data_IF_688436761939
#
_entry.id   IF_688436761939
#
_cell.length_a   1.000
_cell.length_b   1.000
_cell.length_c   1.000
_cell.angle_alpha   90.00
_cell.angle_beta   90.00
_cell.angle_gamma   90.00
#
_symmetry.space_group_name_H-M   'P 1'
#
loop_
_entity.id
_entity.type
_entity.pdbx_description
1 polymer ?
#
# COMPACT_ATOMS: atom_id res chain seq x y z
N UNK A 1 -14.48 -12.13 -10.90
CA UNK A 1 -13.63 -12.56 -9.66
C UNK A 1 -14.18 -12.34 -8.47
N UNK A 2 -15.32 -13.89 -8.04
CA UNK A 2 -16.23 -13.59 -7.18
C UNK A 2 -16.27 -15.31 -6.95
N UNK A 3 -15.73 -15.82 -5.66
CA UNK A 3 -15.58 -17.27 -5.39
C UNK A 3 -14.38 -17.91 -5.48
N UNK A 4 -13.47 -18.16 -4.54
CA UNK A 4 -13.22 -19.28 -3.43
C UNK A 4 -12.71 -18.85 -2.85
N UNK A 5 -12.74 -18.89 -1.48
CA UNK A 5 -12.27 -19.51 -0.37
C UNK A 5 -12.47 -19.81 0.67
N UNK A 6 -12.99 -21.48 1.26
CA UNK A 6 -13.41 -21.66 2.68
C UNK A 6 -12.61 -22.38 3.51
N UNK A 7 -12.61 -21.82 4.76
CA UNK A 7 -12.35 -22.19 5.79
C UNK A 7 -11.43 -23.73 5.42
N UNK A 8 -10.48 -23.79 6.39
CA UNK A 8 -9.65 -25.02 6.95
C UNK A 8 -8.71 -23.89 8.36
N UNK A 9 -9.67 -24.53 9.47
CA UNK A 9 -8.69 -24.44 10.59
C UNK A 9 -8.73 -25.76 11.05
N UNK A 10 -6.94 -25.79 11.58
CA UNK A 10 -6.10 -26.83 12.57
C UNK A 10 -5.87 -26.86 13.59
N UNK A 11 -6.81 -27.11 14.28
CA UNK A 11 -5.45 -27.28 15.61
C UNK A 11 -4.41 -28.17 15.88
N UNK A 12 -3.77 -27.82 16.57
CA UNK A 12 -2.40 -28.67 16.96
C UNK A 12 -1.79 -28.09 18.38
N UNK A 13 -2.29 -29.16 19.16
CA UNK A 13 -1.76 -28.35 20.73
C UNK A 13 -0.67 -29.88 21.13
N UNK A 14 0.32 -28.86 21.75
CA UNK A 14 1.10 -29.59 22.82
C UNK A 14 2.05 -31.24 22.49
N UNK A 15 3.18 -31.11 22.52
CA UNK A 15 4.30 -32.16 23.37
C UNK A 15 5.41 -31.55 23.23
N UNK A 16 6.15 -31.79 24.22
CA UNK A 16 7.57 -31.46 24.81
C UNK A 16 8.87 -32.95 24.12
N UNK A 17 9.70 -32.67 23.54
CA UNK A 17 11.32 -33.03 23.37
C UNK A 17 12.28 -32.80 23.98
N UNK A 18 12.82 -33.31 24.79
CA UNK A 18 14.08 -34.17 25.62
C UNK A 18 15.36 -32.96 25.40
N UNK A 19 15.95 -32.33 26.14
CA UNK A 19 17.33 -32.00 25.84
C UNK A 19 18.05 -33.30 26.45
N UNK A 20 18.44 -34.08 25.34
CA UNK A 20 20.05 -34.68 25.57
C UNK A 20 20.66 -34.18 25.54
N UNK A 21 21.58 -34.56 26.40
CA UNK A 21 23.03 -33.45 26.72
C UNK A 21 23.91 -34.70 26.54
N UNK A 22 24.89 -34.44 25.49
CA UNK A 22 26.34 -35.43 24.79
C UNK A 22 27.04 -34.40 24.47
N UNK A 23 28.10 -34.27 26.14
CA UNK A 23 29.33 -34.06 26.05
C UNK A 23 30.72 -34.87 25.03
N UNK A 24 30.84 -33.83 24.04
CA UNK A 24 31.87 -34.38 23.08
C UNK A 24 32.62 -32.81 22.53
N UNK A 25 33.92 -33.18 23.11
CA UNK A 25 34.97 -32.43 22.88
C UNK A 25 35.01 -32.05 21.19
N UNK A 26 34.66 -30.93 21.18
CA UNK A 26 35.07 -30.36 19.69
C UNK A 26 36.20 -28.71 20.10
N UNK A 27 37.50 -29.14 19.30
CA UNK A 27 38.42 -28.61 18.91
C UNK A 27 37.67 -27.29 18.67
N UNK A 28 37.76 -26.08 19.21
CA UNK A 28 37.68 -24.46 18.49
C UNK A 28 38.46 -24.40 17.52
N UNK A 29 37.74 -24.92 16.27
CA UNK A 29 37.59 -23.95 14.93
C UNK A 29 37.04 -23.10 15.35
N UNK A 30 37.97 -21.89 15.08
CA UNK A 30 37.51 -20.11 15.46
C UNK A 30 36.96 -20.44 13.47
N UNK A 31 35.37 -20.53 13.77
CA UNK A 31 34.46 -19.63 12.63
C UNK A 31 34.90 -18.31 12.65
N UNK A 32 35.30 -17.99 11.53
CA UNK A 32 36.05 -16.65 11.20
C UNK A 32 34.82 -15.97 10.95
N UNK A 33 33.94 -15.45 11.88
CA UNK A 33 33.16 -14.26 11.82
C UNK A 33 33.33 -13.11 11.03
N UNK A 34 33.90 -13.09 10.37
CA UNK A 34 34.60 -12.28 9.41
C UNK A 34 33.08 -11.38 8.51
N UNK A 35 32.62 -10.05 9.11
CA UNK A 35 32.29 -9.18 8.35
C UNK A 35 31.23 -9.56 7.20
N UNK A 36 29.82 -10.23 7.62
CA UNK A 36 29.21 -9.76 6.47
C UNK A 36 28.65 -8.31 6.39
N UNK A 37 29.07 -7.86 4.76
CA UNK A 37 29.16 -6.74 4.32
C UNK A 37 27.27 -6.07 4.93
N UNK A 38 27.08 -4.90 5.87
CA UNK A 38 25.93 -4.44 6.31
C UNK A 38 24.97 -4.52 5.16
N UNK A 39 25.51 -4.14 3.30
CA UNK A 39 24.48 -4.24 2.55
C UNK A 39 23.89 -5.42 2.15
N UNK A 40 25.08 -6.32 1.98
CA UNK A 40 24.17 -7.98 2.09
C UNK A 40 23.70 -8.58 3.12
N UNK A 41 24.01 -8.10 4.61
CA UNK A 41 22.98 -8.54 5.41
C UNK A 41 21.03 -7.85 5.18
N UNK A 42 21.49 -6.88 4.57
CA UNK A 42 19.91 -6.16 4.59
C UNK A 42 19.35 -6.57 3.52
N UNK A 43 19.98 -6.77 2.29
CA UNK A 43 19.31 -7.72 1.24
C UNK A 43 18.88 -8.98 1.43
N UNK A 44 19.59 -10.01 2.17
CA UNK A 44 19.48 -11.14 2.58
C UNK A 44 18.31 -11.13 3.60
N UNK A 45 17.88 -10.55 4.29
CA UNK A 45 16.73 -10.08 4.93
C UNK A 45 15.03 -10.24 4.37
N UNK A 46 15.51 -9.66 3.15
CA UNK A 46 14.02 -9.55 1.68
C UNK A 46 13.91 -10.74 1.78
N UNK A 47 14.17 -12.18 1.67
CA UNK A 47 14.37 -13.41 1.28
C UNK A 47 14.38 -14.52 2.38
N UNK A 48 13.91 -15.47 2.04
CA UNK A 48 13.52 -16.49 3.30
C UNK A 48 13.14 -18.11 2.33
N UNK A 49 13.41 -19.09 3.49
CA UNK A 49 13.66 -20.31 2.45
C UNK A 49 14.13 -20.82 1.66
N UNK A 50 13.88 -21.34 0.48
CA UNK A 50 14.83 -21.44 -0.65
C UNK A 50 14.94 -20.20 -1.29
N UNK A 51 14.60 -18.86 -1.25
CA UNK A 51 14.92 -17.60 -1.97
C UNK A 51 15.79 -17.02 -1.22
N UNK A 52 16.39 -17.38 0.00
CA UNK A 52 17.29 -17.14 0.61
C UNK A 52 18.40 -17.76 0.18
N UNK A 53 17.74 -19.56 0.66
CA UNK A 53 19.36 -20.44 0.13
C UNK A 53 19.91 -20.20 -1.55
N UNK A 54 19.20 -19.86 -2.25
CA UNK A 54 19.39 -19.18 -3.56
C UNK A 54 20.44 -18.12 -3.79
N UNK A 55 20.03 -17.17 -2.37
CA UNK A 55 20.33 -15.68 -2.92
C UNK A 55 21.94 -15.91 -2.32
N UNK A 56 21.82 -17.00 -1.00
CA UNK A 56 23.35 -17.06 -0.61
C UNK A 56 24.35 -17.79 -1.40
N UNK A 57 23.58 -18.86 -2.57
CA UNK A 57 24.50 -19.15 -3.35
C UNK A 57 24.94 -18.63 -4.58
N UNK A 58 23.94 -18.06 -5.32
CA UNK A 58 24.61 -17.25 -6.62
C UNK A 58 24.48 -16.00 -6.90
N UNK A 59 24.38 -15.60 -5.47
CA UNK A 59 23.73 -13.32 -5.10
C UNK A 59 22.63 -13.13 -6.13
N UNK A 60 21.71 -14.03 -6.48
CA UNK A 60 20.43 -13.59 -7.31
C UNK A 60 19.86 -14.22 -6.29
N UNK A 61 18.00 -13.55 -6.07
CA UNK A 61 17.07 -14.64 -6.27
C UNK A 61 15.61 -13.87 -6.46
N UNK A 62 14.95 -14.75 -7.45
CA UNK A 62 13.35 -13.64 -7.34
C UNK A 62 12.09 -15.15 -6.49
N UNK A 63 11.75 -14.18 -6.22
CA UNK A 63 10.52 -14.89 -5.32
C UNK A 63 9.11 -14.46 -6.74
N UNK A 64 8.08 -15.23 -6.53
CA UNK A 64 7.31 -14.97 -7.58
C UNK A 64 5.68 -15.71 -6.37
N UNK A 65 4.84 -14.86 -6.41
CA UNK A 65 3.52 -15.05 -5.38
C UNK A 65 2.33 -14.64 -6.64
N UNK A 66 1.08 -14.97 -6.33
CA UNK A 66 -0.01 -14.74 -6.86
C UNK A 66 -0.06 -13.03 -7.12
N UNK A 67 0.42 -12.56 -6.13
CA UNK A 67 0.57 -10.82 -5.96
C UNK A 67 1.26 -10.52 -6.48
N UNK A 68 2.91 -10.96 -6.39
CA UNK A 68 4.31 -10.13 -6.52
C UNK A 68 5.05 -11.20 -6.89
N UNK A 69 6.10 -9.94 -7.65
CA UNK A 69 7.27 -10.65 -8.45
C UNK A 69 8.31 -9.55 -7.87
N UNK A 70 9.24 -10.00 -7.11
CA UNK A 70 10.63 -9.75 -6.84
C UNK A 70 11.74 -10.26 -6.95
N UNK A 71 12.78 -9.66 -7.78
CA UNK A 71 14.31 -10.26 -7.59
C UNK A 71 15.48 -9.19 -6.84
N UNK A 72 16.22 -9.93 -6.03
CA UNK A 72 17.17 -9.49 -4.86
C UNK A 72 18.53 -9.73 -5.47
N UNK A 73 19.35 -8.80 -5.99
CA UNK A 73 20.74 -9.17 -6.10
C UNK A 73 21.43 -8.28 -4.86
N UNK A 74 22.60 -9.38 -4.54
CA UNK A 74 23.52 -8.77 -3.45
C UNK A 74 24.89 -8.72 -4.04
N UNK A 75 25.29 -9.01 -5.16
CA UNK A 75 26.32 -8.41 -5.84
C UNK A 75 26.26 -7.53 -6.48
N UNK A 76 27.20 -6.53 -7.21
CA UNK A 76 27.46 -5.91 -7.38
C UNK A 76 26.86 -5.87 -9.37
N UNK A 77 25.93 -4.33 -9.12
CA UNK A 77 24.82 -4.30 -10.86
C UNK A 77 25.38 -3.75 -11.52
N UNK A 78 24.86 -3.77 -12.79
CA UNK A 78 24.80 -2.41 -13.47
C UNK A 78 23.47 -2.11 -14.04
N UNK A 79 22.72 -1.40 -13.85
CA UNK A 79 21.70 -0.99 -14.42
C UNK A 79 22.18 0.50 -15.78
N UNK A 80 21.65 -0.50 -17.13
CA UNK A 80 21.88 0.31 -17.95
C UNK A 80 19.94 1.15 -18.54
N UNK A 81 19.90 2.51 -18.25
CA UNK A 81 18.49 2.63 -18.60
C UNK A 81 18.17 2.74 -19.79
N UNK A 82 18.90 2.33 -21.11
CA UNK A 82 18.74 2.17 -21.93
C UNK A 82 17.89 0.87 -22.09
N UNK A 83 16.32 0.61 -22.50
CA UNK A 83 15.50 -0.89 -22.50
C UNK A 83 15.34 -1.14 -21.10
N UNK A 84 15.93 -0.52 -20.45
CA UNK A 84 15.93 -0.99 -18.87
C UNK A 84 16.35 -2.31 -18.40
N UNK A 85 17.78 -2.64 -18.72
CA UNK A 85 18.17 -4.06 -18.31
C UNK A 85 19.17 -3.78 -17.41
N UNK A 86 19.09 -4.59 -16.35
CA UNK A 86 19.61 -5.04 -14.81
C UNK A 86 20.87 -6.30 -15.64
N UNK A 87 22.01 -5.59 -15.16
CA UNK A 87 23.00 -7.04 -15.22
C UNK A 87 23.20 -7.48 -14.18
N UNK A 88 23.16 -8.60 -13.52
CA UNK A 88 23.32 -9.06 -12.13
C UNK A 88 24.70 -10.49 -12.88
N UNK A 89 25.53 -10.33 -12.36
CA UNK A 89 26.81 -11.25 -12.47
C UNK A 89 26.66 -12.56 -11.41
N UNK A 90 26.79 -13.50 -11.93
CA UNK A 90 27.09 -14.75 -11.56
C UNK A 90 28.95 -15.19 -10.90
N UNK A 91 28.62 -15.44 -9.72
CA UNK A 91 30.35 -16.57 -9.87
C UNK A 91 29.99 -17.98 -10.07
N UNK A 92 29.23 -18.14 -10.81
CA UNK A 92 28.90 -19.87 -11.49
C UNK A 92 29.18 -19.34 -12.78
N UNK A 93 29.48 -20.24 -13.75
CA UNK A 93 29.53 -20.45 -14.85
C UNK A 93 28.45 -21.01 -15.67
N UNK A 94 27.14 -20.42 -15.24
CA UNK A 94 26.01 -21.02 -15.91
C UNK A 94 26.04 -19.76 -16.86
N UNK A 95 25.04 -20.02 -17.82
CA UNK A 95 25.29 -19.34 -18.87
C UNK A 95 23.94 -18.31 -18.32
N UNK A 96 24.23 -17.02 -19.15
CA UNK A 96 23.06 -15.60 -19.09
C UNK A 96 21.74 -16.42 -19.22
N UNK A 97 21.00 -16.25 -18.02
CA UNK A 97 19.48 -16.46 -17.93
C UNK A 97 18.80 -14.93 -18.38
N UNK A 98 17.91 -14.85 -19.08
CA UNK A 98 17.20 -13.61 -19.48
C UNK A 98 16.07 -13.76 -18.64
N UNK A 99 15.65 -12.38 -17.87
CA UNK A 99 14.29 -12.87 -17.24
C UNK A 99 13.81 -11.41 -17.38
N UNK A 100 12.50 -11.35 -17.39
CA UNK A 100 11.77 -10.15 -17.94
C UNK A 100 10.51 -9.71 -16.69
N UNK A 101 10.55 -9.16 -15.90
CA UNK A 101 9.84 -8.32 -14.71
C UNK A 101 8.85 -7.40 -14.83
N UNK A 102 7.81 -6.80 -14.01
CA UNK A 102 7.09 -5.77 -14.09
C UNK A 102 7.10 -5.72 -13.01
N UNK A 103 7.94 -4.34 -12.26
CA UNK A 103 8.25 -3.92 -11.26
C UNK A 103 7.55 -3.34 -10.68
N UNK A 104 5.79 -3.86 -10.33
CA UNK A 104 4.65 -3.15 -9.62
C UNK A 104 4.32 -4.33 -8.53
N UNK A 105 3.24 -3.78 -7.96
CA UNK A 105 2.52 -4.88 -6.76
C UNK A 105 1.45 -4.94 -7.46
N UNK A 106 0.96 -6.03 -7.30
CA UNK A 106 -0.48 -6.84 -7.95
C UNK A 106 -0.24 -7.14 -9.18
N UNK A 107 0.36 -7.91 -9.12
CA UNK A 107 1.07 -9.25 -10.48
C UNK A 107 -0.27 -9.53 -11.30
N UNK A 108 -1.49 -10.16 -10.08
CA UNK A 108 -2.48 -10.26 -10.78
C UNK A 108 -3.17 -9.50 -11.70
N UNK A 109 -3.27 -8.42 -11.64
CA UNK A 109 -4.10 -7.63 -12.20
C UNK A 109 -3.63 -7.08 -13.33
N UNK A 110 -4.02 -7.58 -14.51
CA UNK A 110 -3.78 -7.05 -15.87
C UNK A 110 -3.89 -5.96 -16.37
N UNK A 111 -4.93 -4.94 -15.40
CA UNK A 111 -5.56 -3.94 -16.23
C UNK A 111 -3.79 -2.78 -15.65
N UNK A 112 -3.24 -3.02 -14.76
CA UNK A 112 -2.77 -2.39 -14.15
C UNK A 112 -0.70 -3.35 -14.75
N UNK A 113 -0.90 -4.16 -15.10
CA UNK A 113 -0.08 -4.51 -15.68
C UNK A 113 0.38 -4.44 -17.47
N UNK A 114 -0.89 -3.77 -17.74
CA UNK A 114 -0.77 -3.32 -19.37
C UNK A 114 0.11 -1.86 -19.31
N UNK A 115 -0.13 -1.49 -18.37
CA UNK A 115 0.49 -0.08 -18.35
C UNK A 115 2.03 -0.36 -17.40
N UNK A 116 2.90 -1.31 -17.06
CA UNK A 116 3.80 -1.01 -16.28
C UNK A 116 4.96 -1.78 -17.49
N UNK A 117 5.68 -1.03 -17.25
CA UNK A 117 6.95 -0.89 -18.21
C UNK A 117 7.77 -2.54 -17.96
N UNK A 118 8.52 -3.07 -18.94
CA UNK A 118 8.96 -4.14 -18.12
C UNK A 118 10.96 -4.19 -18.01
N UNK A 119 10.89 -4.60 -16.93
CA UNK A 119 12.42 -4.56 -16.66
C UNK A 119 12.96 -6.13 -17.16
N UNK A 120 14.12 -5.72 -18.35
CA UNK A 120 15.20 -6.82 -18.35
C UNK A 120 16.13 -7.43 -17.45
N UNK A 121 15.91 -8.19 -16.74
CA UNK A 121 17.47 -8.73 -15.97
C UNK A 121 17.59 -9.79 -16.81
N UNK A 122 19.55 -9.70 -16.76
CA UNK A 122 20.83 -10.37 -17.29
C UNK A 122 21.41 -10.89 -16.31
N UNK A 123 21.44 -12.38 -15.98
CA UNK A 123 21.97 -13.17 -14.93
C UNK A 123 22.84 -14.54 -15.25
N UNK A 124 23.74 -14.09 -15.10
CA UNK A 124 24.77 -15.26 -15.08
C UNK A 124 25.96 -15.07 -15.81
N UNK A 125 26.59 -15.42 -16.28
CA UNK A 125 28.32 -15.46 -16.58
C UNK A 125 27.81 -14.50 -18.19
N UNK A 126 28.70 -13.60 -18.66
CA UNK A 126 28.04 -12.58 -19.53
C UNK A 126 29.19 -12.88 -20.93
N UNK A 127 28.50 -13.58 -21.88
CA UNK A 127 29.68 -13.80 -22.85
C UNK A 127 29.97 -12.36 -23.75
N UNK A 128 29.15 -11.46 -23.66
CA UNK A 128 29.31 -9.89 -24.28
C UNK A 128 29.41 -8.86 -22.36
N UNK A 129 30.51 -8.55 -22.79
CA UNK A 129 30.74 -7.25 -21.59
C UNK A 129 29.75 -6.48 -21.22
N UNK A 130 29.16 -6.11 -20.11
CA UNK A 130 28.38 -5.35 -19.52
C UNK A 130 28.89 -3.91 -20.03
N UNK A 131 27.70 -2.74 -20.03
CA UNK A 131 28.23 -1.65 -20.64
C UNK A 131 29.44 -0.86 -19.13
N UNK A 132 29.96 -0.17 -19.57
CA UNK A 132 30.84 0.94 -18.59
C UNK A 132 30.02 1.29 -17.84
N UNK A 133 29.94 1.63 -16.32
CA UNK A 133 29.59 2.51 -15.84
C UNK A 133 29.71 3.95 -15.98
N UNK A 134 28.90 4.92 -16.16
CA UNK A 134 28.83 6.31 -16.24
C UNK A 134 28.82 6.84 -14.75
N UNK A 135 27.71 6.35 -13.61
CA UNK A 135 27.71 6.56 -12.50
C UNK A 135 27.94 5.64 -11.78
N UNK A 136 29.00 5.29 -10.71
CA UNK A 136 28.85 4.39 -9.29
C UNK A 136 28.28 4.67 -7.88
N UNK A 137 27.27 4.04 -7.42
CA UNK A 137 26.66 4.44 -6.43
C UNK A 137 27.46 3.07 -5.03
N UNK A 138 27.71 4.14 -3.89
CA UNK A 138 27.35 2.77 -2.80
C UNK A 138 26.24 2.54 -1.81
N UNK A 139 25.19 2.48 -2.21
CA UNK A 139 24.46 1.82 -1.51
C UNK A 139 23.18 0.91 -2.61
N UNK A 140 22.15 0.35 -1.71
CA UNK A 140 21.26 -0.38 -2.89
C UNK A 140 20.02 0.37 -3.66
N UNK A 141 19.86 -0.04 -5.01
CA UNK A 141 19.23 0.09 -6.00
C UNK A 141 17.72 -0.09 -5.21
N UNK A 142 16.71 0.21 -5.59
CA UNK A 142 15.41 -0.38 -5.44
C UNK A 142 14.99 0.20 -6.59
N UNK A 143 14.40 -0.87 -7.65
CA UNK A 143 13.97 -0.70 -8.81
C UNK A 143 11.78 -0.84 -8.74
N UNK A 144 11.40 0.23 -9.32
CA UNK A 144 9.46 0.19 -9.43
C UNK A 144 9.36 0.78 -10.33
N UNK A 145 7.96 0.49 -10.82
CA UNK A 145 7.33 1.58 -11.28
C UNK A 145 6.45 2.59 -10.71
N UNK A 146 6.49 3.50 -11.26
CA UNK A 146 5.28 4.42 -10.66
C UNK A 146 4.04 4.57 -11.32
N UNK A 147 3.50 3.35 -11.92
CA UNK A 147 2.37 3.70 -12.93
C UNK A 147 1.30 3.03 -12.85
N UNK A 148 0.58 1.41 -13.23
CA UNK A 148 -0.31 0.78 -12.99
C UNK A 148 -1.05 1.79 -12.88
N UNK A 149 -1.79 1.80 -11.43
CA UNK A 149 -3.03 2.65 -11.13
C UNK A 149 -2.88 3.85 -10.95
N UNK A 150 -1.76 4.52 -10.90
CA UNK A 150 -2.07 5.56 -10.20
C UNK A 150 -2.33 7.05 -10.87
N UNK A 151 -2.55 7.80 -9.81
CA UNK A 151 -3.69 8.82 -10.35
C UNK A 151 -5.16 8.84 -9.47
N UNK A 152 -5.04 7.14 -8.64
CA UNK A 152 -5.82 7.29 -7.69
C UNK A 152 -5.41 6.81 -6.61
N UNK A 153 -5.44 7.61 -5.32
CA UNK A 153 -4.55 7.31 -4.20
C UNK A 153 -4.83 6.32 -3.49
N UNK A 154 -5.68 5.28 -3.62
CA UNK A 154 -5.99 3.95 -2.87
C UNK A 154 -4.79 3.33 -3.63
N UNK A 155 -4.65 3.22 -4.80
CA UNK A 155 -3.55 2.38 -5.65
C UNK A 155 -1.94 3.09 -5.46
N UNK A 156 -1.68 4.18 -4.76
CA UNK A 156 -0.72 4.79 -4.78
C UNK A 156 -0.31 4.71 -3.54
N UNK A 157 -1.38 4.24 -2.53
CA UNK A 157 -0.60 3.82 -1.24
C UNK A 157 -0.81 2.50 -1.08
N UNK A 158 -1.65 1.90 -1.50
CA UNK A 158 -1.58 0.37 -1.74
C UNK A 158 -0.64 -1.12 -2.19
N UNK A 159 -0.51 -0.15 -3.71
CA UNK A 159 0.79 -0.72 -4.30
C UNK A 159 1.74 -0.10 -4.64
N UNK A 160 2.08 1.32 -4.16
CA UNK A 160 3.20 1.41 -4.30
C UNK A 160 3.90 2.24 -2.55
N UNK A 161 3.42 3.11 -1.99
CA UNK A 161 3.84 3.56 -1.10
C UNK A 161 4.29 2.49 0.50
N UNK A 162 2.99 2.01 0.63
CA UNK A 162 3.26 0.95 1.50
C UNK A 162 4.14 -0.36 0.99
N UNK A 163 4.32 -0.46 0.01
CA UNK A 163 5.35 -1.63 -0.76
C UNK A 163 6.50 -0.96 -0.85
N UNK A 164 6.54 -0.02 -0.77
CA UNK A 164 8.42 1.41 -0.37
C UNK A 164 8.69 0.94 0.72
N UNK A 165 7.83 0.98 1.85
CA UNK A 165 8.23 1.45 3.43
C UNK A 165 8.75 0.24 3.54
N UNK A 166 7.75 -1.16 3.67
CA UNK A 166 7.75 -2.55 3.92
C UNK A 166 9.33 -2.99 3.13
N UNK A 167 9.71 -2.86 1.89
CA UNK A 167 10.84 -2.87 0.94
C UNK A 167 12.16 -2.13 1.73
N UNK A 168 12.14 -0.83 2.01
CA UNK A 168 13.29 -0.44 2.03
C UNK A 168 13.31 0.28 4.06
N UNK A 169 11.93 0.18 4.29
CA UNK A 169 12.13 0.90 5.84
C UNK A 169 13.60 0.27 6.89
N UNK A 170 13.81 -0.96 6.53
CA UNK A 170 15.61 -1.10 7.76
C UNK A 170 16.62 -0.82 6.53
N UNK A 171 16.45 -0.35 5.88
CA UNK A 171 18.04 0.37 5.28
C UNK A 171 18.20 1.65 5.54
N UNK A 172 17.68 2.00 6.39
CA UNK A 172 17.64 3.32 6.85
C UNK A 172 17.94 4.60 5.86
N UNK A 173 16.86 4.99 4.95
CA UNK A 173 17.05 5.56 4.14
C UNK A 173 18.59 5.46 3.01
N UNK A 174 19.06 4.34 3.34
CA UNK A 174 20.53 4.21 2.13
C UNK A 174 20.10 3.55 1.51
N UNK A 175 19.20 3.76 0.47
CA UNK A 175 18.78 2.82 -1.24
C UNK A 175 18.92 4.50 -1.78
N UNK A 176 18.68 3.45 -3.27
CA UNK A 176 18.31 4.71 -4.54
C UNK A 176 17.58 4.08 -5.10
N UNK A 177 16.32 5.07 -5.41
CA UNK A 177 15.30 4.80 -6.05
C UNK A 177 15.00 5.01 -7.73
N UNK A 178 15.19 4.04 -8.58
CA UNK A 178 15.15 3.44 -9.87
C UNK A 178 13.41 3.95 -10.58
N UNK A 179 13.18 4.67 -10.65
CA UNK A 179 11.53 4.76 -10.93
C UNK A 179 11.18 4.72 -12.72
N UNK A 180 11.25 3.64 -12.56
CA UNK A 180 10.49 2.82 -14.33
C UNK A 180 8.99 3.52 -14.17
N UNK A 181 8.76 4.21 -15.48
CA UNK A 181 7.42 4.86 -15.89
C UNK A 181 7.36 6.36 -15.32
N UNK A 182 8.22 6.74 -15.11
CA UNK A 182 8.46 8.14 -14.37
C UNK A 182 7.40 9.01 -14.41
N UNK A 183 6.80 9.46 -13.73
CA UNK A 183 5.82 10.39 -13.67
C UNK A 183 6.24 11.75 -12.48
N UNK A 184 6.40 12.70 -13.33
CA UNK A 184 7.35 14.36 -11.94
C UNK A 184 6.43 14.30 -10.83
N UNK A 185 4.92 14.84 -11.99
CA UNK A 185 3.88 15.37 -10.87
C UNK A 185 3.92 14.22 -9.32
N UNK A 186 3.75 12.99 -9.41
CA UNK A 186 3.75 11.51 -8.36
C UNK A 186 4.68 11.59 -7.55
N UNK A 187 6.06 11.97 -7.96
CA UNK A 187 7.61 11.98 -7.31
C UNK A 187 6.93 12.99 -6.25
N UNK A 188 6.62 14.40 -7.13
CA UNK A 188 6.53 15.49 -6.17
C UNK A 188 5.17 15.68 -5.26
N UNK A 189 4.13 14.70 -5.45
CA UNK A 189 3.19 14.39 -4.71
C UNK A 189 3.61 13.39 -3.13
N UNK A 190 4.50 12.54 -3.81
CA UNK A 190 4.95 11.47 -2.37
C UNK A 190 6.43 12.37 -1.97
N UNK A 191 7.19 13.34 -2.11
CA UNK A 191 8.54 13.57 -1.84
C UNK A 191 8.68 13.41 -0.89
N UNK A 192 8.24 13.66 0.27
CA UNK A 192 8.34 13.70 1.98
C UNK A 192 8.36 12.44 2.39
N UNK A 193 7.11 10.83 1.80
CA UNK A 193 7.60 9.77 2.11
C UNK A 193 8.80 9.34 1.25
N UNK A 194 9.12 9.94 -0.10
CA UNK A 194 10.62 9.39 -0.86
C UNK A 194 11.79 9.72 -0.28
N UNK A 195 11.33 10.96 0.05
CA UNK A 195 12.92 11.55 1.04
C UNK A 195 13.35 10.90 2.46
N UNK A 196 12.03 10.25 3.01
CA UNK A 196 12.57 9.94 4.00
C UNK A 196 12.68 8.19 3.90
N UNK A 197 12.59 7.78 3.30
CA UNK A 197 13.18 6.61 2.57
C UNK A 197 14.34 6.34 1.40
N UNK A 198 14.69 7.35 1.37
CA UNK A 198 16.08 7.48 0.34
C UNK A 198 16.61 8.73 0.83
N UNK A 199 17.79 9.22 1.11
CA UNK A 199 18.41 10.61 1.47
C UNK A 199 18.88 11.03 -0.05
N UNK A 200 19.06 10.49 -0.84
CA UNK A 200 19.22 9.89 -2.46
C UNK A 200 18.09 10.39 -3.23
N UNK A 201 18.54 11.34 -4.38
CA UNK A 201 17.81 12.05 -5.32
C UNK A 201 17.36 10.50 -5.93
N UNK A 202 16.32 10.79 -6.61
CA UNK A 202 15.50 9.41 -8.05
C UNK A 202 16.03 9.41 -9.12
N UNK A 203 16.41 8.41 -9.54
CA UNK A 203 16.69 8.21 -11.63
C UNK A 203 15.67 7.92 -11.84
N UNK A 204 15.47 8.51 -12.86
CA UNK A 204 14.70 8.69 -14.04
C UNK A 204 15.24 8.16 -15.00
N UNK A 205 15.21 7.06 -15.32
CA UNK A 205 15.69 5.93 -16.76
C UNK A 205 14.74 6.10 -17.58
N UNK A 206 13.47 6.79 -18.15
CA UNK A 206 12.88 7.04 -19.12
C UNK A 206 13.32 8.36 -20.14
N UNK A 207 14.58 8.91 -19.30
CA UNK A 207 15.19 9.72 -20.14
C UNK A 207 15.64 9.40 -21.81
N UNK A 208 16.44 7.87 -21.23
CA UNK A 208 16.66 6.90 -22.28
C UNK A 208 17.80 7.27 -22.82
N UNK A 209 18.52 8.06 -22.45
CA UNK A 209 20.15 8.81 -21.91
C UNK A 209 21.18 7.58 -22.43
N UNK A 210 21.04 6.79 -22.72
CA UNK A 210 21.99 5.21 -22.33
C UNK A 210 22.68 5.53 -21.07
N UNK A 211 22.26 6.10 -20.33
CA UNK A 211 23.33 6.01 -19.10
C UNK A 211 23.32 4.84 -18.63
N UNK A 212 24.18 4.61 -17.84
CA UNK A 212 24.84 2.93 -16.94
C UNK A 212 25.25 3.55 -15.34
N UNK A 213 24.23 2.94 -14.53
CA UNK A 213 24.39 3.49 -13.24
C UNK A 213 24.74 1.77 -12.17
N UNK A 214 25.56 2.06 -11.85
CA UNK A 214 26.53 0.77 -10.37
C UNK A 214 26.59 0.83 -9.36
N UNK A 215 25.76 -0.48 -8.86
CA UNK A 215 25.37 -0.29 -7.25
C UNK A 215 25.87 -1.56 -6.72
N UNK A 216 25.93 -1.68 -5.50
CA UNK A 216 26.58 -3.28 -5.13
C UNK A 216 25.31 -4.21 -4.88
N UNK A 217 23.85 -3.96 -5.49
CA UNK A 217 23.13 -4.65 -5.04
C UNK A 217 21.90 -3.88 -5.76
N UNK A 218 21.07 -4.90 -5.73
CA UNK A 218 19.85 -4.08 -5.77
C UNK A 218 18.23 -5.17 -5.53
N UNK A 219 17.27 -4.19 -5.20
CA UNK A 219 15.78 -5.02 -5.41
C UNK A 219 15.50 -4.60 -6.49
N UNK A 220 14.42 -5.06 -7.16
CA UNK A 220 13.66 -5.44 -8.28
C UNK A 220 11.95 -5.83 -8.24
N UNK A 221 11.38 -4.50 -8.17
CA UNK A 221 9.83 -4.76 -7.91
C UNK A 221 9.22 -4.60 -6.15
N UNK A 222 8.52 -4.94 -6.16
CA UNK A 222 7.64 -4.25 -5.00
C UNK A 222 7.08 -5.36 -4.53
N UNK A 223 6.55 -5.73 -3.16
CA UNK A 223 5.79 -6.66 -2.26
C UNK A 223 4.44 -6.18 -1.80
N UNK A 224 3.39 -7.39 -2.18
CA UNK A 224 2.16 -6.27 -2.08
C UNK A 224 1.87 -7.69 -0.73
N UNK A 225 0.69 -7.05 0.77
CA UNK A 225 0.45 -8.35 1.54
C UNK A 225 -1.25 -8.34 1.30
N UNK A 226 -1.51 -7.39 1.53
CA UNK A 226 -3.41 -7.03 1.20
C UNK A 226 -3.62 -5.50 0.79
N UNK A 227 -4.66 -4.89 1.14
CA UNK A 227 -5.59 -3.59 0.83
C UNK A 227 -4.75 -2.92 2.26
N UNK A 228 -4.55 -1.90 1.90
CA UNK A 228 -3.95 -1.14 2.79
C UNK A 228 -2.75 -1.92 4.00
N UNK A 229 -2.91 -2.96 4.18
CA UNK A 229 -1.90 -3.67 4.93
C UNK A 229 -0.45 -4.37 5.04
N UNK A 230 0.10 -4.11 5.83
CA UNK A 230 1.26 -4.97 5.57
C UNK A 230 1.50 -6.69 6.83
N UNK A 231 2.15 -7.36 6.54
CA UNK A 231 2.48 -8.41 7.80
C UNK A 231 3.91 -8.25 8.03
N UNK A 232 3.34 -7.91 9.30
CA UNK A 232 4.76 -7.90 10.44
C UNK A 232 6.25 -8.80 9.92
N UNK A 233 5.14 -10.27 9.90
CA UNK A 233 6.37 -11.58 10.08
C UNK A 233 6.74 -11.52 9.22
N UNK A 234 6.31 -11.07 7.44
CA UNK A 234 6.87 -11.47 6.35
C UNK A 234 7.96 -10.65 5.87
N UNK A 235 8.17 -9.34 7.05
CA UNK A 235 9.47 -8.19 6.32
C UNK A 235 10.36 -7.98 7.49
N UNK A 236 11.41 -7.44 6.73
CA UNK A 236 12.25 -7.13 7.59
C UNK A 236 11.91 -5.96 8.50
N UNK A 237 12.52 -6.21 10.20
CA UNK A 237 11.87 -5.81 11.01
C UNK A 237 10.78 -5.20 11.82
N UNK A 238 9.57 -6.17 11.17
CA UNK A 238 8.78 -6.51 12.07
C UNK A 238 7.65 -5.30 12.29
N UNK A 239 7.54 -4.33 11.01
CA UNK A 239 6.89 -3.58 11.35
C UNK A 239 5.21 -3.69 11.20
N UNK A 240 4.89 -3.06 11.71
CA UNK A 240 3.27 -2.59 11.58
C UNK A 240 2.69 -2.10 10.57
N UNK A 241 1.29 -1.58 10.86
CA UNK A 241 0.70 -0.34 10.05
C UNK A 241 0.75 0.68 11.47
N UNK A 242 0.92 0.65 12.12
CA UNK A 242 1.05 1.41 13.40
C UNK A 242 2.36 2.37 12.92
N UNK A 243 3.42 1.10 12.59
CA UNK A 243 4.64 1.96 12.26
C UNK A 243 4.45 2.44 10.86
N UNK A 244 3.78 2.52 9.98
CA UNK A 244 3.77 2.96 8.52
C UNK A 244 3.40 3.99 8.72
N UNK A 245 1.86 4.40 10.12
CA UNK A 245 1.29 5.69 10.23
C UNK A 245 2.46 6.51 10.45
N UNK A 246 3.16 5.68 11.66
CA UNK A 246 4.29 7.05 12.37
C UNK A 246 5.42 6.82 11.44
N UNK A 247 5.79 6.56 10.57
CA UNK A 247 6.39 7.19 9.30
C UNK A 247 5.79 7.75 8.39
N UNK A 248 4.60 8.20 8.44
CA UNK A 248 4.03 9.20 8.12
C UNK A 248 3.62 10.05 8.36
N UNK A 249 3.74 10.37 9.60
CA UNK A 249 3.74 11.29 10.63
C UNK A 249 4.74 12.27 10.26
N UNK A 250 5.80 11.24 10.98
CA UNK A 250 7.06 11.73 10.47
C UNK A 250 7.32 12.06 9.20
N UNK A 251 7.03 11.58 8.45
CA UNK A 251 7.29 12.46 6.87
C UNK A 251 6.74 13.67 6.43
N UNK A 252 5.29 13.57 7.66
CA UNK A 252 4.61 14.97 6.51
C UNK A 252 4.39 16.36 8.32
N UNK A 253 5.80 15.67 9.03
CA UNK A 253 5.27 16.31 9.90
C UNK A 253 4.15 17.06 11.29
N UNK A 254 3.10 15.69 10.97
CA UNK A 254 1.82 16.17 11.78
C UNK A 254 2.30 15.57 13.25
N UNK A 255 1.21 16.62 13.66
CA UNK A 255 1.18 17.03 15.46
C UNK A 255 0.51 16.19 16.23
N UNK A 256 -1.05 16.01 15.99
CA UNK A 256 -1.97 15.29 16.24
C UNK A 256 -1.79 14.10 16.41
N UNK A 257 -1.34 12.94 17.68
CA UNK A 257 -1.12 11.18 17.65
C UNK A 257 -2.45 10.85 18.03
N UNK A 258 -3.10 11.27 19.03
CA UNK A 258 -4.33 10.85 19.20
C UNK A 258 -5.55 11.60 19.23
N UNK A 259 -6.48 11.26 19.10
CA UNK A 259 -7.91 12.00 18.56
C UNK A 259 -8.18 12.96 20.33
N UNK A 260 -7.63 12.36 21.43
CA UNK A 260 -8.03 13.34 22.33
C UNK A 260 -7.34 14.54 22.56
N UNK A 261 -6.37 14.65 21.45
CA UNK A 261 -5.82 15.62 21.50
C UNK A 261 -6.82 17.35 20.77
N UNK A 262 -7.54 16.45 20.24
CA UNK A 262 -8.75 17.82 19.48
C UNK A 262 -9.54 18.05 20.25
N UNK A 263 -9.84 19.20 20.54
CA UNK A 263 -11.25 19.92 21.94
C UNK A 263 -12.05 19.64 21.38
N UNK A 264 -12.19 19.90 20.29
CA UNK A 264 -13.75 20.33 19.64
C UNK A 264 -13.41 19.30 18.48
N UNK A 265 -14.54 18.29 18.48
CA UNK A 265 -14.73 17.57 17.73
C UNK A 265 -14.76 18.08 16.14
N UNK A 266 -13.53 17.76 15.15
CA UNK A 266 -14.04 18.37 13.70
C UNK A 266 -14.28 16.82 12.96
N UNK A 267 -14.89 17.34 11.81
CA UNK A 267 -15.39 16.04 10.84
C UNK A 267 -15.22 16.64 9.43
N UNK A 268 -14.36 16.09 9.05
CA UNK A 268 -13.94 16.45 7.38
C UNK A 268 -15.19 15.52 6.88
N UNK A 269 -15.61 15.77 5.44
CA UNK A 269 -16.74 15.37 4.78
C UNK A 269 -16.55 15.56 3.24
N UNK A 270 -15.32 14.37 2.90
CA UNK A 270 -15.00 13.77 1.43
C UNK A 270 -16.21 14.41 0.36
N UNK A 271 -16.61 15.13 0.31
CA UNK A 271 -18.01 15.99 -1.09
C UNK A 271 -17.05 15.28 -2.32
N UNK A 272 -17.75 14.79 -3.22
CA UNK A 272 -17.64 14.04 -4.66
C UNK A 272 -19.08 15.14 -5.31
N UNK A 273 -18.19 15.37 -6.83
CA UNK A 273 -18.87 15.84 -7.67
C UNK A 273 -18.91 15.06 -8.66
N UNK A 274 -18.95 13.86 -9.45
CA UNK A 274 -19.07 13.38 -10.48
C UNK A 274 -19.88 11.83 -10.19
N UNK A 275 -19.74 10.96 -9.11
CA UNK A 275 -20.51 10.00 -8.81
C UNK A 275 -20.35 9.49 -7.00
N UNK A 276 -21.17 8.93 -6.70
CA UNK A 276 -21.50 8.56 -5.35
C UNK A 276 -21.51 10.39 -4.33
N UNK A 277 -22.42 11.14 -5.74
CA UNK A 277 -22.49 12.31 -4.67
C UNK A 277 -23.53 11.98 -3.68
N UNK A 278 -23.87 13.19 -2.88
CA UNK A 278 -24.62 13.64 -1.65
C UNK A 278 -25.30 14.10 -2.16
N UNK A 279 -26.80 13.68 -2.74
CA UNK A 279 -27.80 14.37 -3.27
C UNK A 279 -28.12 15.34 -2.39
N UNK A 280 -28.02 15.08 -0.92
CA UNK A 280 -28.54 16.45 0.51
C UNK A 280 -27.43 16.87 0.88
N UNK A 281 -26.05 17.11 0.98
CA UNK A 281 -24.99 17.35 1.84
C UNK A 281 -25.19 18.39 2.54
N UNK A 282 -26.02 19.50 1.43
CA UNK A 282 -26.04 20.87 2.49
C UNK A 282 -26.87 20.28 3.73
N UNK A 283 -28.20 19.42 3.67
CA UNK A 283 -28.76 18.88 5.31
C UNK A 283 -27.97 18.25 5.87
N UNK A 284 -26.72 17.18 5.27
CA UNK A 284 -26.02 16.76 6.06
C UNK A 284 -25.63 17.63 7.30
N UNK A 285 -24.71 18.58 6.41
CA UNK A 285 -23.63 19.44 7.02
C UNK A 285 -24.79 20.26 7.91
N UNK A 286 -26.26 20.67 7.99
CA UNK A 286 -26.69 20.95 8.81
C UNK A 286 -26.74 20.63 9.82
N UNK A 287 -27.12 19.40 9.95
CA UNK A 287 -27.00 18.24 10.56
C UNK A 287 -26.16 17.84 11.71
N UNK A 288 -24.73 17.85 10.87
CA UNK A 288 -23.81 17.74 11.22
C UNK A 288 -23.30 18.50 12.42
N UNK A 289 -23.71 19.93 12.41
CA UNK A 289 -23.46 21.20 12.86
C UNK A 289 -24.20 21.43 14.20
N UNK A 290 -25.17 20.95 14.01
CA UNK A 290 -26.23 20.68 15.53
C UNK A 290 -26.57 19.90 16.32
N UNK A 291 -25.01 18.85 15.58
CA UNK A 291 -25.01 17.74 16.69
C UNK A 291 -23.81 18.63 17.44
N UNK A 292 -22.70 19.41 17.37
CA UNK A 292 -21.93 20.13 17.75
C UNK A 292 -20.55 19.84 17.07
N UNK A 293 -20.53 18.97 15.89
CA UNK A 293 -19.42 19.17 15.19
C UNK A 293 -18.98 20.17 14.53
N UNK A 294 -17.16 20.70 14.36
CA UNK A 294 -16.95 21.44 13.53
C UNK A 294 -16.72 20.56 12.21
N UNK A 295 -16.84 20.63 10.99
CA UNK A 295 -17.06 20.75 9.50
C UNK A 295 -16.27 21.49 8.69
N UNK A 296 -15.20 20.87 7.95
CA UNK A 296 -14.72 20.83 6.81
C UNK A 296 -15.13 20.14 5.26
N UNK A 297 -15.77 20.50 4.47
CA UNK A 297 -15.87 19.53 3.30
C UNK A 297 -14.08 19.74 2.17
N UNK A 298 -14.16 18.75 1.81
CA UNK A 298 -13.16 18.64 1.10
C UNK A 298 -13.10 17.93 -0.09
N UNK A 299 -12.98 18.39 -1.57
CA UNK A 299 -13.23 18.17 -3.17
C UNK A 299 -11.81 17.25 -3.29
N UNK A 300 -12.22 15.94 -4.19
CA UNK A 300 -10.81 15.74 -4.61
C UNK A 300 -9.27 16.57 -4.82
N UNK A 301 -9.91 17.84 -5.28
CA UNK A 301 -8.59 18.80 -5.65
C UNK A 301 -7.94 19.34 -4.92
N UNK A 302 -8.37 18.91 -3.34
CA UNK A 302 -7.30 18.94 -2.14
C UNK A 302 -6.56 18.00 -2.01
N UNK A 303 -6.63 16.31 -2.46
CA UNK A 303 -5.64 15.28 -2.68
C UNK A 303 -4.25 15.90 -3.35
N UNK A 304 -4.19 16.81 -4.32
CA UNK A 304 -3.32 16.94 -5.14
C UNK A 304 -1.90 17.36 -4.39
N UNK A 305 -2.27 18.37 -3.39
CA UNK A 305 -1.22 18.91 -2.20
C UNK A 305 -1.26 17.83 -1.86
N UNK A 306 -0.14 16.78 -1.08
CA UNK A 306 -0.27 15.53 -0.38
C UNK A 306 0.36 16.43 1.38
N UNK A 307 1.05 17.25 1.38
CA UNK A 307 1.74 17.89 2.33
C UNK A 307 0.47 18.84 3.14
N UNK A 308 -0.39 20.03 2.22
CA UNK A 308 -1.34 20.28 3.11
C UNK A 308 -2.44 19.53 4.01
N UNK A 309 -2.90 18.38 2.71
CA UNK A 309 -4.11 17.75 2.87
C UNK A 309 -3.66 16.39 4.14
N UNK A 310 -2.62 16.30 4.64
CA UNK A 310 -2.18 15.47 5.28
C UNK A 310 -2.58 16.25 6.85
N UNK A 311 -1.90 17.03 6.41
CA UNK A 311 -2.72 17.86 8.01
C UNK A 311 -3.56 18.50 8.00
N UNK A 312 -4.32 19.02 7.52
CA UNK A 312 -5.88 18.77 7.34
C UNK A 312 -6.77 17.88 8.08
N UNK A 313 -6.28 16.59 7.05
CA UNK A 313 -6.88 15.40 7.59
C UNK A 313 -6.19 14.70 9.11
N UNK A 314 -5.26 15.06 9.76
CA UNK A 314 -4.10 14.88 11.14
C UNK A 314 -5.27 16.07 12.09
N UNK A 315 -6.06 16.91 11.77
CA UNK A 315 -6.74 17.83 12.66
C UNK A 315 -8.34 17.19 12.96
N UNK A 316 -8.30 16.52 12.10
CA UNK A 316 -9.86 15.90 12.41
C UNK A 316 -10.02 14.76 12.80
N UNK A 317 -10.98 14.85 13.92
CA UNK A 317 -11.54 14.25 14.73
C UNK A 317 -12.27 12.38 14.15
N UNK A 318 -13.05 12.96 12.77
CA UNK A 318 -14.09 12.12 12.00
C UNK A 318 -13.90 12.57 10.74
N UNK A 319 -13.33 11.54 9.81
CA UNK A 319 -13.50 11.63 8.66
C UNK A 319 -14.95 10.55 8.33
N UNK A 320 -15.69 11.41 7.26
CA UNK A 320 -16.75 10.78 6.54
C UNK A 320 -16.81 11.06 5.09
N UNK A 321 -17.47 10.00 4.09
CA UNK A 321 -17.56 10.24 3.25
C UNK A 321 -18.22 8.76 2.54
N UNK A 322 -18.56 8.77 1.37
CA UNK A 322 -19.23 7.31 0.10
C UNK A 322 -17.94 6.25 -0.26
N UNK A 323 -18.45 5.25 0.00
CA UNK A 323 -16.89 4.64 -0.48
C UNK A 323 -16.24 5.03 -1.95
N UNK A 324 -15.12 4.78 -1.67
CA UNK A 324 -13.85 5.24 -3.16
C UNK A 324 -12.94 5.64 -2.44
N UNK A 325 -11.81 5.67 -3.47
CA UNK A 325 -10.25 6.21 -3.29
C UNK A 325 -10.48 7.29 -2.07
N UNK A 326 -11.18 8.42 -1.95
CA UNK A 326 -10.86 9.33 -1.11
C UNK A 326 -10.63 9.34 0.38
N UNK A 327 -11.46 8.10 0.66
CA UNK A 327 -11.20 7.43 1.93
C UNK A 327 -9.94 6.92 2.73
N UNK A 328 -8.56 6.63 1.70
CA UNK A 328 -7.62 6.01 1.85
C UNK A 328 -6.86 6.93 2.86
N UNK A 329 -7.46 8.42 2.79
CA UNK A 329 -6.62 9.23 3.77
C UNK A 329 -7.53 9.11 5.17
N UNK A 330 -7.78 8.13 5.70
CA UNK A 330 -8.26 7.86 6.93
C UNK A 330 -6.51 7.34 7.25
N UNK A 331 -5.97 6.87 7.01
CA UNK A 331 -4.32 6.37 7.16
C UNK A 331 -3.43 7.75 7.68
N UNK A 332 -3.71 9.77 7.46
CA UNK A 332 -3.47 10.92 8.26
C UNK A 332 -4.01 10.89 9.52
N UNK A 333 -5.38 9.92 9.77
CA UNK A 333 -6.33 10.16 11.06
C UNK A 333 -5.29 10.10 12.06
N UNK A 334 -5.77 10.62 13.31
CA UNK A 334 -5.14 10.71 14.41
C UNK A 334 -5.65 9.16 15.36
N UNK A 335 -4.59 9.08 16.03
CA UNK A 335 -4.71 7.57 16.80
C UNK A 335 -6.24 7.83 17.33
N UNK A 336 -7.78 6.71 17.57
CA UNK A 336 -8.85 6.96 18.34
C UNK A 336 -9.48 7.86 17.28
N UNK A 337 -9.82 8.27 16.20
CA UNK A 337 -10.35 8.90 15.08
C UNK A 337 -11.37 8.12 14.92
N UNK A 338 -12.71 8.33 14.02
CA UNK A 338 -13.72 7.53 13.64
C UNK A 338 -13.85 7.98 12.17
N UNK A 339 -13.45 6.93 11.25
CA UNK A 339 -13.63 6.45 9.57
C UNK A 339 -15.43 6.12 9.69
N UNK A 340 -15.88 6.94 9.28
CA UNK A 340 -17.58 6.99 9.20
C UNK A 340 -17.91 6.90 7.35
N UNK A 341 -17.93 5.37 7.19
CA UNK A 341 -18.20 5.11 5.57
C UNK A 341 -19.72 4.98 5.53
N UNK A 342 -20.02 5.43 4.44
CA UNK A 342 -21.35 5.72 4.05
C UNK A 342 -20.95 4.79 2.94
N UNK A 343 -21.85 3.59 2.66
CA UNK A 343 -21.73 2.08 1.68
C UNK A 343 -23.12 1.82 0.63
N UNK A 344 -22.73 2.05 -0.12
CA UNK A 344 -23.81 2.31 -1.28
C UNK A 344 -24.18 0.89 -1.56
N UNK A 345 -25.23 0.34 -2.01
CA UNK A 345 -25.83 -0.81 -2.29
C UNK A 345 -25.01 -1.90 -2.90
N UNK A 346 -24.88 -3.01 -2.37
CA UNK A 346 -24.02 -3.87 -3.14
C UNK A 346 -22.62 -3.80 -3.37
N UNK A 347 -21.92 -2.56 -2.30
CA UNK A 347 -20.52 -2.64 -1.73
C UNK A 347 -20.43 -2.96 -0.42
N UNK A 348 -20.81 -3.95 0.21
CA UNK A 348 -20.82 -4.22 1.54
C UNK A 348 -19.38 -4.94 1.63
N UNK A 349 -18.79 -5.69 0.68
CA UNK A 349 -18.05 -6.82 0.75
C UNK A 349 -16.38 -5.51 0.40
N UNK A 350 -16.86 -4.39 -0.41
CA UNK A 350 -15.58 -3.79 -0.87
C UNK A 350 -15.48 -2.94 0.36
N UNK A 351 -16.70 -2.00 0.81
CA UNK A 351 -16.26 -1.58 2.61
C UNK A 351 -15.51 -2.09 3.20
N UNK A 352 -16.10 -3.39 3.54
CA UNK A 352 -15.32 -3.47 4.96
C UNK A 352 -13.79 -4.11 4.45
N UNK A 353 -13.69 -4.79 2.99
CA UNK A 353 -12.07 -5.25 2.39
C UNK A 353 -11.37 -4.02 2.40
N UNK A 354 -11.30 -3.15 1.76
CA UNK A 354 -10.76 -1.68 1.49
C UNK A 354 -10.96 -0.84 2.39
N UNK A 355 -11.65 -0.39 3.54
CA UNK A 355 -11.39 0.13 4.64
C UNK A 355 -11.54 0.19 5.85
N UNK A 356 -12.97 -0.84 5.96
CA UNK A 356 -13.28 -1.80 7.50
C UNK A 356 -12.55 -2.16 8.11
N UNK A 357 -11.56 -3.43 7.56
CA UNK A 357 -10.59 -3.76 8.02
C UNK A 357 -9.71 -3.25 8.52
N UNK A 358 -8.65 -2.14 7.06
CA UNK A 358 -7.57 -1.84 7.44
C UNK A 358 -7.56 -0.84 8.85
N UNK A 359 -8.64 -0.08 8.83
CA UNK A 359 -8.91 1.12 9.69
C UNK A 359 -8.51 0.78 11.36
N UNK A 360 -8.93 -0.48 11.22
CA UNK A 360 -8.42 -1.30 12.68
C UNK A 360 -7.39 -1.27 12.77
N UNK A 361 -6.29 -1.96 11.72
CA UNK A 361 -5.28 -2.30 12.28
C UNK A 361 -4.26 -0.56 12.18
N UNK A 362 -4.94 0.33 11.58
CA UNK A 362 -4.37 1.89 11.92
C UNK A 362 -4.76 2.31 13.01
N UNK A 363 -5.41 1.85 13.53
CA UNK A 363 -5.94 2.53 15.04
C UNK A 363 -7.13 3.32 14.87
N UNK A 364 -7.41 3.41 13.98
CA UNK A 364 -8.85 4.26 13.62
C UNK A 364 -9.86 3.41 13.70
N UNK A 365 -11.26 3.88 14.66
CA UNK A 365 -12.58 3.20 15.08
C UNK A 365 -13.28 3.55 13.49
N UNK A 366 -14.07 2.35 13.09
CA UNK A 366 -14.64 2.37 11.94
C UNK A 366 -16.22 2.25 12.55
N UNK A 367 -16.94 2.43 11.38
CA UNK A 367 -18.41 2.86 11.62
C UNK A 367 -18.84 2.94 10.02
N UNK A 368 -20.26 2.22 9.52
CA UNK A 368 -21.19 2.17 8.51
C UNK A 368 -22.32 2.29 8.56
N UNK A 369 -22.66 3.64 7.84
CA UNK A 369 -23.66 3.78 6.99
C UNK A 369 -24.35 2.93 6.41
N UNK A 370 -24.68 2.39 5.81
CA UNK A 370 -25.08 1.26 4.97
C UNK A 370 -26.43 1.63 4.85
N UNK A 371 -26.98 2.15 2.99
CA UNK A 371 -28.20 2.96 2.65
C UNK A 371 -29.47 1.73 2.36
N UNK A 372 -30.49 2.71 2.73
CA UNK A 372 -31.54 1.88 1.94
C UNK A 372 -31.84 1.67 0.61
N UNK A 373 -32.48 1.17 -0.56
CA UNK A 373 -32.98 0.98 -1.36
C UNK A 373 -33.28 2.69 -1.81
N UNK A 374 -34.63 3.26 -0.91
CA UNK A 374 -35.13 4.91 -1.12
C UNK A 374 -34.25 5.73 -0.82
N UNK A 375 -32.86 5.68 -0.67
CA UNK A 375 -31.70 6.71 -0.69
C UNK A 375 -30.20 6.49 -1.91
N UNK A 376 -31.06 5.18 -2.52
CA UNK A 376 -29.96 5.55 -3.57
C UNK A 376 -30.66 6.37 -4.76
N UNK A 377 -29.73 6.72 -5.61
CA UNK A 377 -30.43 7.04 -7.17
C UNK A 377 -30.65 6.54 -7.67
N UNK A 378 -30.75 5.15 -7.94
CA UNK A 378 -30.68 3.94 -8.66
C UNK A 378 -32.58 3.66 -8.46
N UNK A 379 -32.92 4.06 -7.01
CA UNK A 379 -34.45 3.73 -7.05
C UNK A 379 -35.49 4.76 -7.40
N UNK A 380 -34.52 6.00 -8.25
CA UNK A 380 -35.82 6.39 -9.44
C UNK A 380 -35.32 6.30 -10.45
N UNK A 381 -34.28 5.42 -11.22
CA UNK A 381 -33.81 5.42 -12.28
C UNK A 381 -34.80 4.25 -12.29
N UNK A 382 -34.84 3.48 -12.05
CA UNK A 382 -35.24 1.24 -12.25
C UNK A 382 -36.33 1.65 -11.50
N UNK A 383 -36.81 2.20 -10.45
CA UNK A 383 -38.06 1.58 -9.66
C UNK A 383 -38.00 0.30 -8.80
N UNK A 384 -38.84 0.07 -7.33
CA UNK A 384 -38.31 -0.82 -6.90
C UNK A 384 -38.37 -2.27 -7.21
N UNK A 385 -39.01 -2.64 -8.32
CA UNK A 385 -39.13 -3.92 -8.81
C UNK A 385 -38.02 -4.68 -9.83
N UNK A 386 -37.25 -3.93 -10.27
CA UNK A 386 -36.26 -3.78 -11.29
C UNK A 386 -34.86 -4.76 -10.89
N UNK A 387 -34.72 -6.03 -11.83
CA UNK A 387 -33.67 -6.22 -10.98
C UNK A 387 -32.74 -5.80 -10.34
N UNK A 388 -32.23 -5.01 -10.90
CA UNK A 388 -30.94 -4.10 -9.90
C UNK A 388 -31.56 -3.77 -7.97
N UNK A 389 -32.71 -4.14 -8.20
CA UNK A 389 -33.16 -4.71 -6.50
C UNK A 389 -33.39 -6.15 -6.19
N UNK A 390 -33.93 -6.69 -7.35
CA UNK A 390 -34.82 -8.27 -6.86
C UNK A 390 -34.05 -9.23 -7.25
N UNK A 391 -32.99 -8.76 -7.91
CA UNK A 391 -31.89 -9.90 -8.33
C UNK A 391 -30.47 -9.20 -8.79
N UNK A 392 -29.98 -8.68 -7.59
CA UNK A 392 -28.64 -7.94 -7.74
C UNK A 392 -27.51 -8.62 -8.54
N UNK A 393 -27.40 -10.65 -8.25
CA UNK A 393 -26.43 -11.46 -8.59
C UNK A 393 -26.46 -11.39 -9.98
N UNK A 394 -28.00 -11.01 -10.59
CA UNK A 394 -27.94 -11.05 -12.42
C UNK A 394 -27.25 -10.15 -12.52
N UNK A 395 -26.89 -8.58 -11.98
CA UNK A 395 -25.82 -7.41 -12.72
C UNK A 395 -24.55 -7.94 -12.35
N UNK A 396 -24.19 -8.17 -11.09
CA UNK A 396 -22.89 -8.31 -10.67
C UNK A 396 -22.51 -9.71 -11.64
N UNK A 397 -22.90 -10.99 -12.17
CA UNK A 397 -22.54 -11.63 -12.96
C UNK A 397 -22.25 -11.43 -14.60
N UNK A 398 -22.72 -9.97 -14.75
CA UNK A 398 -21.90 -9.50 -15.91
C UNK A 398 -20.99 -9.03 -15.86
N UNK A 399 -19.98 -8.67 -14.86
CA UNK A 399 -18.63 -8.59 -14.27
C UNK A 399 -18.63 -6.78 -14.10
N UNK A 400 -17.52 -6.77 -13.90
CA UNK A 400 -16.95 -5.54 -12.99
C UNK A 400 -17.44 -4.09 -13.39
N UNK A 401 -17.48 -4.04 -15.18
CA UNK A 401 -17.85 -2.97 -15.60
C UNK A 401 -19.28 -2.24 -15.68
N UNK A 402 -20.36 -3.71 -15.71
CA UNK A 402 -21.58 -3.52 -15.41
C UNK A 402 -21.98 -3.37 -13.76
N UNK A 403 -21.52 -4.25 -12.85
CA UNK A 403 -21.45 -3.86 -11.03
C UNK A 403 -21.03 -2.33 -11.42
N UNK A 404 -20.17 -1.70 -11.66
CA UNK A 404 -19.72 -0.19 -11.59
C UNK A 404 -20.11 0.71 -12.15
N UNK A 405 -20.96 0.60 -13.36
CA UNK A 405 -21.82 1.45 -13.75
C UNK A 405 -23.61 1.88 -13.07
N UNK A 406 -23.97 0.65 -12.85
CA UNK A 406 -25.14 0.34 -11.67
C UNK A 406 -24.34 0.78 -10.01
N UNK A 407 -23.96 -0.30 -9.23
CA UNK A 407 -23.65 0.01 -8.07
C UNK A 407 -21.90 0.35 -7.47
N UNK A 408 -21.25 0.93 -8.34
CA UNK A 408 -20.09 1.80 -7.87
C UNK A 408 -20.61 3.51 -8.14
N UNK A 409 -21.49 3.60 -8.99
CA UNK A 409 -21.73 4.86 -9.56
C UNK A 409 -22.72 5.69 -8.83
N UNK A 410 -23.85 4.83 -8.17
CA UNK A 410 -25.09 5.18 -7.57
C UNK A 410 -24.85 6.37 -7.08
N UNK A 411 -25.68 7.59 -6.28
CA UNK A 411 -25.64 8.70 -6.00
C UNK A 411 -26.33 8.28 -5.16
N UNK A 412 -26.21 9.31 -3.66
CA UNK A 412 -26.77 9.21 -2.47
C UNK A 412 -27.92 10.32 -1.83
N UNK A 413 -28.64 9.74 -1.28
CA UNK A 413 -29.98 10.39 -0.66
C UNK A 413 -30.30 10.35 0.72
N UNK A 414 -29.36 10.63 1.52
CA UNK A 414 -29.08 9.98 2.98
C UNK A 414 -30.51 10.19 3.77
N UNK A 415 -30.87 9.04 4.85
CA UNK A 415 -32.11 9.29 5.22
C UNK A 415 -31.40 10.48 6.57
N UNK A 416 -31.51 11.50 6.89
CA UNK A 416 -30.82 12.10 7.83
C UNK A 416 -31.09 11.86 9.52
N UNK A 417 -32.39 11.06 9.64
CA UNK A 417 -32.49 10.60 11.15
C UNK A 417 -32.10 9.52 11.21
N UNK A 418 -31.94 8.56 10.61
CA UNK A 418 -31.20 6.92 10.44
C UNK A 418 -29.55 7.55 10.83
N UNK A 419 -29.05 8.28 9.51
CA UNK A 419 -28.02 8.93 9.63
C UNK A 419 -27.10 9.87 11.16
N UNK A 420 -27.99 10.04 11.29
CA UNK A 420 -28.00 11.12 12.91
C UNK A 420 -27.43 9.99 14.31
N UNK A 421 -28.01 8.89 14.12
CA UNK A 421 -27.44 7.69 15.13
C UNK A 421 -26.23 7.39 15.16
N UNK A 422 -25.64 6.83 13.64
CA UNK A 422 -23.97 6.96 13.34
C UNK A 422 -23.26 7.84 13.63
N UNK A 423 -23.90 9.19 13.63
CA UNK A 423 -22.80 10.36 14.17
C UNK A 423 -22.76 10.66 15.57
N UNK A 424 -24.15 10.27 16.59
CA UNK A 424 -23.97 10.61 17.78
C UNK A 424 -23.19 9.45 18.08
N UNK A 425 -23.00 7.67 17.50
CA UNK A 425 -22.02 7.06 18.22
C UNK A 425 -20.58 7.55 17.75
N UNK A 426 -20.27 7.86 16.49
CA UNK A 426 -18.95 8.27 16.28
C UNK A 426 -18.13 10.11 17.38
N UNK A 427 -19.62 10.25 17.30
CA UNK A 427 -19.56 11.47 18.51
C UNK A 427 -18.79 11.12 19.99
N UNK A 428 -19.60 9.91 20.18
CA UNK A 428 -19.44 9.76 21.78
C UNK A 428 -17.96 8.65 21.68
N UNK A 429 -17.69 7.84 20.57
CA UNK A 429 -16.71 7.28 20.51
C UNK A 429 -15.18 8.28 20.54
N UNK A 430 -15.21 9.53 20.12
CA UNK A 430 -14.46 10.26 19.87
C UNK A 430 -14.30 10.73 21.61
N UNK A 431 -15.36 11.34 21.70
CA UNK A 431 -14.99 11.91 23.57
C UNK A 431 -15.01 10.93 24.41
N UNK A 432 -15.36 9.74 24.30
CA UNK A 432 -14.63 8.58 25.36
C UNK A 432 -13.48 8.53 24.61
N UNK A 433 -12.83 8.30 23.97
CA UNK A 433 -11.44 7.92 23.32
C UNK A 433 -10.16 8.51 24.18
N UNK A 434 -9.24 7.40 24.92
CA UNK A 434 -8.12 7.66 25.78
C UNK A 434 -6.90 6.91 25.39
N UNK A 435 -5.58 7.85 25.04
CA UNK A 435 -4.65 7.00 24.93
C UNK A 435 -4.47 6.05 26.03
N UNK A 436 -4.23 5.07 24.81
CA UNK A 436 -3.46 3.80 25.72
C UNK A 436 -2.09 4.12 26.05
N UNK A 437 -2.09 3.79 27.29
CA UNK A 437 -0.27 4.31 27.89
C UNK A 437 0.06 2.92 27.23
#
# INVERSE_FOLDING_TARGET
MMEKESRRLVNCATLPICLVLIGGNLSSEKINIDAVDPQEFLLRRLVRGDDRVQLDSNGFSCRADVHTQVCVANKPVRIYNKGLTVYVPSDSDQPQVKRIVKPYARLEDETAMKRVSPVQILHGNNTIDPPTCNFTHNVTAVVFSSKGFTGNVFHEFNEIIIPLFITTRHFRSRVRFVITDFELWWVQKYNRCLSHLSAYEVINPGTDDGSVHCFPGAVIGLTYHDNLALNSTDIPGGYSMFDFKQFLKESYNLKINHVSEIQKPMLMLISRRKTRRFLNEDKMVEMIMELGFQITRVEPEWMYNLDEFAEVVNSCSVMLGAHGAGLTNEIFLPTGAVMVQVVPLQNEWAATTYYGGPAKEMGVRYLEYKIEPEESSLFDTYGKDHPVFTDPKSIISKGYYAFRSVYLDQDLKINLERFKKTLIEAKKIVESSTPIN
#
